data_IF_749162382431
#
_entry.id   IF_749162382431
#
_cell.length_a   1.000
_cell.length_b   1.000
_cell.length_c   1.000
_cell.angle_alpha   90.00
_cell.angle_beta   90.00
_cell.angle_gamma   90.00
#
_symmetry.space_group_name_H-M   'P 1'
#
loop_
_entity.id
_entity.type
_entity.pdbx_description
1 polymer ?
#
# COMPACT_ATOMS: atom_id res chain seq x y z
N UNK A 1 16.61 6.24 9.72
CA UNK A 1 16.36 5.26 10.73
C UNK A 1 17.16 3.91 10.23
N UNK A 2 17.47 2.92 11.41
CA UNK A 2 17.64 1.58 11.10
C UNK A 2 16.71 0.98 11.15
N UNK A 3 16.05 -0.24 10.46
CA UNK A 3 14.97 -1.52 11.17
C UNK A 3 15.42 -2.41 10.45
N UNK A 4 15.72 -3.68 11.77
CA UNK A 4 16.28 -4.59 11.13
C UNK A 4 17.83 -4.63 10.78
N UNK A 5 18.34 -3.20 10.99
CA UNK A 5 19.91 -3.48 10.16
C UNK A 5 19.66 -2.91 8.94
N UNK A 6 19.09 -1.94 8.84
CA UNK A 6 18.94 -1.97 7.45
C UNK A 6 18.32 -0.15 7.26
N UNK A 7 19.26 0.57 6.54
CA UNK A 7 18.39 2.24 6.61
C UNK A 7 17.62 2.08 5.90
N UNK A 8 16.51 3.08 6.77
CA UNK A 8 15.04 2.47 5.89
C UNK A 8 14.80 4.41 6.50
N UNK A 9 13.97 5.06 5.13
CA UNK A 9 13.51 6.63 4.73
C UNK A 9 11.80 6.09 4.89
N UNK A 10 11.71 7.36 5.49
CA UNK A 10 10.45 7.78 5.69
C UNK A 10 10.03 9.09 5.76
N UNK A 11 8.78 9.66 5.58
CA UNK A 11 8.44 10.96 5.58
C UNK A 11 7.30 10.63 6.95
N UNK A 12 7.07 12.04 7.73
CA UNK A 12 6.76 12.48 8.63
C UNK A 12 6.24 13.65 8.39
N UNK A 13 4.61 13.61 8.95
CA UNK A 13 4.00 14.82 9.34
C UNK A 13 3.48 15.12 10.65
N UNK A 14 3.62 16.00 11.44
CA UNK A 14 3.58 16.05 12.55
C UNK A 14 2.96 17.14 12.97
N UNK A 15 1.90 16.38 13.48
CA UNK A 15 0.75 17.67 14.54
C UNK A 15 0.69 17.67 15.70
N UNK A 16 1.18 18.31 16.74
CA UNK A 16 1.13 18.04 18.13
C UNK A 16 -0.36 18.00 18.48
N UNK A 17 -1.31 18.90 17.87
CA UNK A 17 -2.59 18.89 18.67
C UNK A 17 -3.23 17.38 18.25
N UNK A 18 -2.52 16.73 17.19
CA UNK A 18 -3.74 15.41 17.25
C UNK A 18 -2.95 14.34 17.98
N UNK A 19 -4.06 13.47 18.61
CA UNK A 19 -4.10 12.31 19.43
C UNK A 19 -3.78 11.25 18.22
N UNK A 20 -3.96 10.88 16.98
CA UNK A 20 -4.33 10.04 15.99
C UNK A 20 -3.28 10.25 15.52
N UNK A 21 -2.58 8.97 14.96
CA UNK A 21 -1.18 8.31 14.34
C UNK A 21 -1.90 7.52 13.23
N UNK A 22 -1.75 8.47 12.19
CA UNK A 22 -1.48 7.71 10.61
C UNK A 22 -0.51 6.75 9.98
N UNK A 23 -0.58 5.76 9.42
CA UNK A 23 0.77 4.90 9.01
C UNK A 23 0.18 4.69 7.70
N UNK A 24 1.11 4.64 6.22
CA UNK A 24 0.76 5.17 5.32
C UNK A 24 1.75 3.51 4.35
N UNK A 25 0.80 2.70 4.27
CA UNK A 25 1.74 1.28 3.57
C UNK A 25 1.48 1.54 1.94
N UNK A 26 2.40 1.60 1.64
CA UNK A 26 2.66 1.40 0.15
C UNK A 26 2.69 0.40 -0.69
N UNK A 27 2.25 0.64 -1.84
CA UNK A 27 2.13 -0.82 -3.14
C UNK A 27 3.51 -1.53 -3.31
N UNK A 28 3.28 -2.50 -4.02
CA UNK A 28 4.48 -2.71 -4.61
C UNK A 28 5.10 -2.18 -5.14
N UNK A 29 7.05 -2.04 -5.18
CA UNK A 29 7.82 -1.11 -5.91
C UNK A 29 7.68 0.54 -5.67
N UNK A 30 6.64 0.26 -4.89
CA UNK A 30 6.09 2.34 -4.55
C UNK A 30 7.02 2.77 -3.61
N UNK A 31 6.78 4.13 -3.21
CA UNK A 31 7.66 4.58 -1.94
C UNK A 31 6.40 5.50 -1.37
N UNK A 32 7.14 6.51 -0.45
CA UNK A 32 5.82 7.09 0.28
C UNK A 32 5.30 8.73 -0.76
N UNK A 33 6.09 8.97 -1.79
CA UNK A 33 5.57 9.75 -2.77
C UNK A 33 4.26 9.54 -3.21
N UNK A 34 4.15 7.81 -3.55
CA UNK A 34 2.63 7.74 -4.18
C UNK A 34 1.24 8.10 -3.48
N UNK A 35 1.50 8.70 -2.16
CA UNK A 35 0.79 9.45 -0.62
C UNK A 35 0.67 10.95 -1.02
N UNK A 36 1.39 11.57 -1.73
CA UNK A 36 1.66 12.94 -1.47
C UNK A 36 0.35 13.96 -1.91
N UNK A 37 -0.33 13.27 -2.92
CA UNK A 37 -1.73 13.78 -2.93
C UNK A 37 -2.54 14.26 -1.79
N UNK A 38 -2.13 13.20 -0.98
CA UNK A 38 -2.81 13.13 0.58
C UNK A 38 -2.75 13.96 1.46
N UNK A 39 -1.17 14.09 1.58
CA UNK A 39 -0.33 14.94 2.56
C UNK A 39 -1.45 16.27 2.63
N UNK A 40 -1.72 17.27 1.75
CA UNK A 40 -2.30 18.69 2.46
C UNK A 40 -3.68 18.17 3.03
N UNK A 41 -4.42 16.99 2.67
CA UNK A 41 -5.65 16.54 3.77
C UNK A 41 -5.54 16.11 4.92
N UNK A 42 -4.07 15.33 5.01
CA UNK A 42 -3.82 14.75 6.23
C UNK A 42 -3.29 15.31 7.40
N UNK A 43 -3.29 16.68 7.25
CA UNK A 43 -2.63 17.97 8.47
C UNK A 43 -2.90 17.59 9.63
N UNK A 44 -5.05 17.74 9.90
CA UNK A 44 -4.91 17.26 11.07
C UNK A 44 -4.79 15.93 11.86
N UNK A 45 -3.88 14.96 11.37
CA UNK A 45 -3.20 13.59 11.96
C UNK A 45 -1.91 14.02 12.11
N UNK A 46 -0.69 12.94 12.95
CA UNK A 46 0.02 12.87 12.85
C UNK A 46 0.58 11.75 11.57
N UNK A 47 0.99 11.63 10.81
CA UNK A 47 1.10 11.02 9.47
C UNK A 47 3.18 10.61 9.42
N UNK A 48 2.98 9.11 8.99
CA UNK A 48 4.13 8.31 9.40
C UNK A 48 4.17 7.53 7.66
N UNK A 49 4.98 7.58 6.93
CA UNK A 49 5.19 6.57 5.64
C UNK A 49 6.33 6.68 5.53
N UNK A 50 6.55 5.03 6.02
CA UNK A 50 7.77 4.33 5.47
C UNK A 50 8.17 3.91 4.00
N UNK A 51 9.22 3.97 3.46
CA UNK A 51 9.58 3.72 2.38
C UNK A 51 9.63 2.52 2.80
N UNK A 52 9.28 0.99 2.51
CA UNK A 52 9.14 -0.65 2.92
C UNK A 52 10.56 -0.79 2.35
N UNK A 53 11.36 -1.50 3.49
CA UNK A 53 12.67 -1.95 2.89
C UNK A 53 12.89 -2.35 1.43
N UNK A 54 13.97 -2.73 0.66
CA UNK A 54 13.90 -3.06 -0.34
C UNK A 54 13.27 -1.83 -1.76
N UNK A 55 12.48 -1.16 -1.06
CA UNK A 55 11.46 -0.52 -1.93
C UNK A 55 11.68 1.70 -1.59
N UNK A 56 11.40 1.81 -2.49
CA UNK A 56 11.32 3.22 -2.70
C UNK A 56 13.21 3.89 -2.64
N UNK A 57 12.70 4.81 -1.45
CA UNK A 57 14.37 5.16 -1.25
C UNK A 57 15.42 4.41 -0.03
N UNK A 58 14.60 3.18 0.76
CA UNK A 58 15.16 2.54 1.96
C UNK A 58 16.57 1.97 0.66
N UNK A 59 17.12 1.10 1.57
CA UNK A 59 17.69 0.10 1.32
C UNK A 59 17.46 -1.00 0.77
N UNK A 60 18.24 -2.19 -0.35
CA UNK A 60 17.81 -2.81 -0.40
C UNK A 60 18.67 -3.74 -0.81
N UNK A 61 18.46 -4.52 0.58
CA UNK A 61 19.60 -5.80 0.78
C UNK A 61 19.05 -7.06 0.00
N UNK A 62 20.61 -8.20 -0.22
CA UNK A 62 20.42 -9.07 -0.82
C UNK A 62 19.63 -10.04 -0.04
N UNK A 63 18.57 -10.11 0.51
CA UNK A 63 17.79 -11.40 1.51
C UNK A 63 16.48 -11.31 0.70
N UNK A 64 15.73 -13.03 1.28
CA UNK A 64 14.13 -13.23 0.71
C UNK A 64 13.45 -12.18 1.35
N UNK A 65 12.93 -11.64 0.62
CA UNK A 65 11.39 -10.27 0.69
C UNK A 65 10.07 -11.20 0.95
N UNK A 66 10.40 -12.05 2.09
CA UNK A 66 8.79 -12.88 2.50
C UNK A 66 8.10 -11.90 3.08
N UNK A 67 6.74 -12.77 3.20
CA UNK A 67 5.55 -11.71 4.03
C UNK A 67 6.20 -11.81 5.49
N UNK A 68 6.43 -12.63 6.13
CA UNK A 68 6.88 -12.55 7.83
C UNK A 68 8.24 -11.57 7.79
N UNK A 69 9.50 -11.60 6.67
CA UNK A 69 10.32 -10.61 6.93
C UNK A 69 9.88 -9.11 6.93
N UNK A 70 9.00 -9.09 5.87
CA UNK A 70 7.94 -7.59 5.82
C UNK A 70 7.04 -7.73 7.70
N UNK A 71 6.52 -8.66 7.77
CA UNK A 71 6.07 -7.79 9.12
C UNK A 71 6.55 -8.14 10.20
N UNK A 72 7.75 -8.81 10.39
CA UNK A 72 8.85 -7.83 11.70
C UNK A 72 9.58 -7.22 11.21
N UNK A 73 10.06 -6.65 9.79
CA UNK A 73 10.05 -4.86 9.42
C UNK A 73 8.97 -4.33 10.22
N UNK A 74 7.90 -4.38 10.13
CA UNK A 74 6.60 -3.40 10.74
C UNK A 74 7.10 -3.56 12.21
N UNK A 75 7.06 -4.55 12.38
CA UNK A 75 6.85 -4.90 14.27
C UNK A 75 8.23 -3.94 14.62
N UNK A 76 9.31 -4.52 13.95
CA UNK A 76 10.75 -3.65 14.60
C UNK A 76 10.65 -1.87 14.65
N UNK A 77 9.67 -1.60 13.12
CA UNK A 77 9.42 -0.39 12.70
C UNK A 77 8.62 0.80 13.70
N UNK A 78 7.68 -0.10 13.92
CA UNK A 78 6.60 0.54 15.39
C UNK A 78 7.23 0.70 16.39
N UNK A 79 7.91 -0.30 16.87
CA UNK A 79 9.03 -0.72 17.83
C UNK A 79 9.83 0.82 18.34
N UNK A 80 10.49 1.09 17.21
CA UNK A 80 11.56 1.78 17.16
C UNK A 80 10.64 3.73 17.17
N UNK A 81 9.84 3.44 16.19
CA UNK A 81 9.20 5.15 16.16
C UNK A 81 7.96 5.26 17.32
N UNK A 82 7.83 4.35 18.54
CA UNK A 82 7.36 4.36 19.68
C UNK A 82 5.49 4.66 19.24
N UNK A 83 5.31 3.90 18.02
CA UNK A 83 4.12 4.13 17.66
C UNK A 83 3.16 2.83 17.99
N UNK A 84 2.12 3.69 18.95
CA UNK A 84 0.84 2.12 19.75
C UNK A 84 -0.03 2.81 19.15
N UNK A 85 -0.97 1.89 19.13
CA UNK A 85 -2.72 1.52 18.60
C UNK A 85 -3.26 2.78 17.20
N UNK A 86 -2.45 2.57 15.99
CA UNK A 86 -2.57 4.11 15.09
C UNK A 86 -3.51 3.22 14.00
N UNK A 87 -3.79 4.44 13.33
CA UNK A 87 -4.83 3.75 12.30
C UNK A 87 -4.11 3.64 11.33
N UNK A 88 -4.02 2.30 10.55
CA UNK A 88 -2.95 1.75 9.25
C UNK A 88 -3.96 2.16 7.81
N UNK A 89 -3.14 2.79 6.86
CA UNK A 89 -4.04 2.65 5.48
C UNK A 89 -2.68 1.73 4.56
N UNK A 90 -3.47 0.78 4.38
CA UNK A 90 -2.38 -0.08 3.35
C UNK A 90 -2.50 0.66 1.93
N UNK A 91 -2.36 0.26 0.91
CA UNK A 91 -2.66 0.07 -0.24
C UNK A 91 -2.15 -0.86 -1.54
N UNK A 92 -2.82 -2.12 -1.70
CA UNK A 92 -2.31 -2.80 -2.99
C UNK A 92 -1.33 -3.84 -1.66
N UNK A 93 0.09 -4.10 -1.99
CA UNK A 93 0.83 -4.49 -1.32
C UNK A 93 1.16 -4.19 0.06
N UNK A 94 0.58 -2.99 0.25
CA UNK A 94 0.69 -2.57 1.58
C UNK A 94 -0.49 -2.64 2.50
N UNK A 95 -1.86 -3.08 1.77
CA UNK A 95 -2.71 -3.85 2.34
C UNK A 95 -2.99 -5.23 2.85
N UNK A 96 -1.95 -5.98 1.99
CA UNK A 96 -1.78 -7.38 2.40
C UNK A 96 -0.81 -7.23 3.69
N UNK A 97 -0.20 -6.52 3.80
CA UNK A 97 0.74 -6.01 5.01
C UNK A 97 0.40 -6.06 6.22
N UNK A 98 -0.60 -5.05 6.14
CA UNK A 98 -1.75 -4.51 6.72
C UNK A 98 -2.32 -5.79 7.47
N UNK A 99 -3.12 -6.95 6.87
CA UNK A 99 -3.80 -7.93 7.34
C UNK A 99 -3.12 -8.94 7.64
N UNK A 100 -1.89 -9.67 7.04
CA UNK A 100 -0.55 -9.86 7.66
C UNK A 100 0.11 -9.91 8.90
N UNK A 101 0.12 -8.36 9.13
CA UNK A 101 0.20 -8.23 11.03
C UNK A 101 -0.82 -8.47 11.91
N UNK A 102 -2.03 -7.76 11.36
CA UNK A 102 -3.14 -8.20 11.56
C UNK A 102 -3.33 -9.35 12.41
N UNK A 103 -3.16 -10.28 11.57
CA UNK A 103 -3.03 -12.18 11.95
C UNK A 103 -2.01 -12.40 13.09
N UNK A 104 -1.28 -12.02 13.14
CA UNK A 104 -0.05 -11.80 14.32
C UNK A 104 0.01 -11.01 15.52
N UNK A 105 -0.90 -9.68 15.39
CA UNK A 105 -0.26 -8.82 16.52
C UNK A 105 -2.02 -7.52 15.89
N UNK A 106 -2.74 -8.77 16.66
CA UNK A 106 -4.60 -8.52 16.55
C UNK A 106 -5.08 -7.70 17.58
N UNK A 107 -4.33 -6.88 18.52
CA UNK A 107 -5.09 -5.83 18.58
C UNK A 107 -4.27 -4.73 18.61
N UNK A 108 -3.09 -4.42 17.87
CA UNK A 108 -1.75 -3.71 17.54
C UNK A 108 -2.77 -2.26 17.10
N UNK A 109 -3.36 -2.31 15.98
CA UNK A 109 -3.54 -1.10 15.20
C UNK A 109 -5.52 -0.75 16.18
N UNK A 110 -5.60 0.41 15.83
CA UNK A 110 -6.98 1.15 15.88
C UNK A 110 -7.54 0.63 14.97
N UNK A 111 -7.54 1.23 14.10
CA UNK A 111 -8.24 0.76 12.39
C UNK A 111 -7.70 0.32 11.02
N UNK A 112 -7.96 -0.21 10.43
CA UNK A 112 -7.42 -0.75 9.23
C UNK A 112 -7.93 0.34 8.52
N UNK A 113 -7.73 1.10 6.95
CA UNK A 113 -7.88 1.27 6.13
C UNK A 113 -7.31 0.95 4.79
N UNK A 114 -7.84 -0.39 3.98
CA UNK A 114 -7.53 -1.13 2.56
C UNK A 114 -7.95 -0.09 1.56
N UNK A 115 -6.88 0.23 0.89
CA UNK A 115 -7.22 0.72 -0.60
C UNK A 115 -7.23 -0.52 -1.62
N UNK A 116 -7.67 -1.35 -2.53
CA UNK A 116 -7.26 -2.47 -3.10
C UNK A 116 -6.77 -3.21 -2.88
N UNK A 117 -6.46 -4.35 -2.06
CA UNK A 117 -5.45 -4.28 -1.41
C UNK A 117 -5.24 -6.16 -2.12
N UNK A 118 -4.03 -6.25 -1.97
CA UNK A 118 -3.56 -7.68 -2.73
C UNK A 118 -4.02 -8.94 -1.60
N UNK A 119 -3.48 -10.03 -1.91
CA UNK A 119 -3.48 -11.04 -1.32
C UNK A 119 -4.79 -12.03 -1.22
N UNK A 120 -5.50 -11.48 -2.63
CA UNK A 120 -6.84 -12.34 -3.14
C UNK A 120 -6.83 -12.86 -4.22
N UNK A 121 -5.77 -12.18 -5.09
CA UNK A 121 -5.27 -12.88 -6.34
C UNK A 121 -5.04 -14.11 -6.52
N UNK A 122 -5.77 -14.84 -7.21
CA UNK A 122 -4.99 -16.53 -7.59
C UNK A 122 -3.91 -16.42 -8.64
N UNK A 123 -3.97 -15.91 -9.84
CA UNK A 123 -2.81 -15.13 -10.63
C UNK A 123 -2.96 -14.11 -11.51
N UNK A 124 -2.07 -13.97 -11.37
CA UNK A 124 -1.68 -11.93 -11.92
C UNK A 124 -2.56 -11.57 -12.96
N UNK A 125 -3.48 -10.52 -12.93
CA UNK A 125 -4.31 -10.26 -14.26
C UNK A 125 -3.28 -9.46 -15.23
N UNK A 126 -3.44 -8.80 -16.68
CA UNK A 126 -2.77 -8.47 -17.94
C UNK A 126 -2.19 -6.75 -17.05
N UNK A 127 -3.08 -6.30 -16.56
CA UNK A 127 -2.18 -5.14 -16.44
C UNK A 127 -1.41 -5.39 -15.19
N UNK A 128 -1.54 -6.00 -14.14
CA UNK A 128 -1.03 -6.56 -12.47
C UNK A 128 0.82 -6.70 -13.78
N UNK A 129 0.78 -7.67 -14.38
CA UNK A 129 1.74 -8.48 -15.55
C UNK A 129 2.69 -7.17 -16.36
N UNK A 130 1.89 -6.25 -16.37
CA UNK A 130 2.51 -4.88 -17.72
C UNK A 130 3.36 -4.07 -16.44
N UNK A 131 2.82 -3.88 -15.60
CA UNK A 131 3.42 -3.17 -14.49
C UNK A 131 4.21 -4.24 -13.90
N UNK A 132 4.43 -5.38 -13.55
CA UNK A 132 5.58 -5.93 -13.30
C UNK A 132 6.69 -5.98 -14.28
N UNK A 133 6.26 -5.73 -15.45
CA UNK A 133 7.57 -5.93 -16.76
C UNK A 133 7.80 -4.42 -16.71
N UNK A 134 7.03 -3.34 -16.99
CA UNK A 134 7.74 -1.89 -16.92
C UNK A 134 8.94 -1.55 -15.42
N UNK A 135 8.76 -2.36 -14.40
CA UNK A 135 9.63 -2.50 -13.11
C UNK A 135 10.86 -3.14 -13.22
N UNK A 136 11.03 -4.17 -14.04
CA UNK A 136 12.15 -4.86 -14.66
C UNK A 136 12.46 -4.22 -16.07
N UNK A 137 12.35 -3.70 -16.60
CA UNK A 137 12.50 -2.74 -17.72
C UNK A 137 12.23 -1.52 -17.78
N UNK A 138 12.60 -0.47 -16.92
CA UNK A 138 11.71 0.92 -16.38
C UNK A 138 12.34 1.91 -17.26
N UNK A 139 11.60 2.15 -18.35
CA UNK A 139 11.43 3.61 -18.83
C UNK A 139 10.72 4.20 -19.13
N UNK A 140 10.20 5.38 -19.60
CA UNK A 140 9.48 5.99 -19.14
C UNK A 140 8.42 5.78 -19.71
N UNK A 141 8.37 5.21 -21.21
CA UNK A 141 7.20 4.61 -22.00
C UNK A 141 6.84 3.75 -21.33
N UNK A 142 7.29 2.42 -21.08
CA UNK A 142 6.46 1.07 -20.12
C UNK A 142 6.08 1.55 -18.80
N UNK A 143 7.11 2.41 -18.01
CA UNK A 143 6.15 2.80 -16.77
C UNK A 143 4.50 3.86 -16.73
N UNK A 144 4.72 4.72 -17.93
CA UNK A 144 3.86 5.76 -18.34
C UNK A 144 2.40 4.70 -18.71
N UNK A 145 2.91 3.55 -19.27
CA UNK A 145 1.80 2.60 -20.21
C UNK A 145 1.24 2.36 -19.06
N UNK A 146 2.04 1.69 -18.32
CA UNK A 146 1.88 0.39 -16.74
C UNK A 146 0.35 1.54 -15.85
N UNK A 147 1.09 2.88 -15.33
CA UNK A 147 0.47 3.87 -14.38
C UNK A 147 -1.01 4.18 -14.97
N UNK A 148 -1.22 4.19 -16.21
CA UNK A 148 -2.42 4.24 -17.07
C UNK A 148 -3.28 3.38 -17.46
N UNK A 149 -2.33 2.39 -17.46
CA UNK A 149 -3.60 0.89 -17.57
C UNK A 149 -3.77 0.77 -16.01
N UNK A 150 -3.30 0.95 -14.92
CA UNK A 150 -3.75 0.87 -13.88
C UNK A 150 -4.77 1.82 -13.09
N UNK A 151 -4.76 3.37 -14.08
CA UNK A 151 -5.63 4.23 -13.89
C UNK A 151 -7.45 3.78 -14.23
N UNK A 152 -6.72 3.35 -15.45
CA UNK A 152 -8.26 2.74 -16.47
C UNK A 152 -9.09 3.78 -16.27
N UNK A 153 -8.83 5.22 -16.56
CA UNK A 153 -9.29 6.32 -17.18
C UNK A 153 -9.19 7.10 -17.59
N UNK A 154 -9.94 7.91 -18.34
CA UNK A 154 -9.20 9.00 -19.76
C UNK A 154 -9.57 10.43 -18.44
N UNK A 155 -9.92 10.26 -17.06
CA UNK A 155 -9.91 11.62 -16.50
C UNK A 155 -8.33 11.80 -15.72
N UNK A 156 -8.06 10.86 -15.76
CA UNK A 156 -6.74 10.77 -14.75
C UNK A 156 -5.31 10.76 -15.66
N UNK A 157 -4.55 11.60 -15.68
CA UNK A 157 -3.25 11.65 -16.82
C UNK A 157 -2.20 11.77 -15.51
N UNK A 158 -1.35 10.02 -15.97
CA UNK A 158 -0.24 10.41 -15.09
C UNK A 158 0.63 11.03 -15.51
N UNK A 159 1.05 11.66 -14.36
CA UNK A 159 2.09 12.80 -14.51
C UNK A 159 3.72 11.97 -14.39
N UNK A 160 4.44 12.73 -15.63
CA UNK A 160 5.91 12.52 -15.66
C UNK A 160 6.98 12.75 -14.31
N UNK A 161 6.22 13.44 -13.76
CA UNK A 161 7.14 13.87 -12.46
C UNK A 161 7.40 11.77 -11.49
N UNK A 162 6.13 11.85 -11.14
CA UNK A 162 5.52 10.30 -11.33
C UNK A 162 6.53 9.24 -11.53
N UNK A 163 6.45 9.03 -13.09
CA UNK A 163 6.54 8.66 -13.84
C UNK A 163 8.66 8.24 -13.83
N UNK A 164 9.26 9.37 -14.15
CA UNK A 164 10.19 10.13 -13.66
C UNK A 164 11.19 9.54 -12.53
N UNK A 165 10.31 9.35 -11.91
CA UNK A 165 10.73 9.30 -10.13
C UNK A 165 10.44 7.55 -9.65
N UNK A 166 9.67 6.72 -10.24
CA UNK A 166 9.26 5.47 -10.35
C UNK A 166 11.01 4.73 -11.34
N UNK A 167 10.94 5.37 -12.57
CA UNK A 167 12.24 4.75 -13.49
C UNK A 167 13.37 5.06 -13.08
N UNK A 168 13.75 5.75 -11.89
CA UNK A 168 14.83 6.33 -11.04
C UNK A 168 14.82 5.19 -10.19
N UNK A 169 14.17 5.09 -9.63
CA UNK A 169 14.01 4.07 -8.02
C UNK A 169 14.59 2.79 -8.71
N UNK A 170 13.80 2.11 -9.67
CA UNK A 170 13.62 0.73 -10.50
C UNK A 170 14.96 0.71 -10.98
N UNK A 171 15.86 1.82 -10.89
CA UNK A 171 17.10 1.46 -11.57
C UNK A 171 18.33 1.34 -10.44
N UNK A 172 17.93 1.48 -9.24
CA UNK A 172 18.96 1.72 -7.67
C UNK A 172 18.89 0.27 -8.09
N UNK A 173 20.78 -0.04 -7.26
CA UNK A 173 21.10 -1.68 -7.11
C UNK A 173 20.08 -2.34 -6.10
N UNK A 174 19.96 -3.14 -6.48
CA UNK A 174 18.84 -4.75 -5.75
C UNK A 174 17.54 -3.81 -6.37
N UNK A 175 17.14 -2.93 -7.26
CA UNK A 175 15.43 -2.55 -6.91
C UNK A 175 14.61 -3.80 -7.68
N UNK A 176 15.30 -4.13 -8.53
CA UNK A 176 14.54 -5.58 -9.48
C UNK A 176 14.82 -6.77 -8.75
N UNK A 177 15.29 -7.49 -7.86
CA UNK A 177 16.33 -8.15 -7.37
C UNK A 177 14.62 -8.55 -5.85
N UNK A 178 14.36 -7.20 -5.39
CA UNK A 178 13.05 -6.49 -4.14
C UNK A 178 11.87 -7.23 -5.02
N UNK A 179 11.83 -6.40 -5.99
CA UNK A 179 10.63 -6.61 -7.00
C UNK A 179 10.12 -8.20 -6.48
N UNK A 180 11.24 -8.74 -7.49
CA UNK A 180 10.60 -9.89 -8.02
C UNK A 180 10.68 -11.34 -6.56
N UNK A 181 11.43 -10.79 -5.52
CA UNK A 181 11.45 -11.73 -4.29
C UNK A 181 10.51 -11.79 -3.60
N UNK A 182 9.65 -10.18 -3.51
CA UNK A 182 8.55 -9.91 -3.09
C UNK A 182 7.45 -10.59 -3.60
N UNK A 183 7.14 -10.65 -5.10
CA UNK A 183 6.43 -11.09 -6.30
C UNK A 183 5.83 -12.57 -5.68
N UNK A 184 7.46 -13.19 -5.81
CA UNK A 184 7.16 -15.13 -4.98
C UNK A 184 7.12 -14.60 -3.71
N UNK A 185 6.85 -14.19 -3.13
CA UNK A 185 6.47 -14.19 -1.48
C UNK A 185 5.39 -14.20 -1.36
N UNK A 186 4.17 -13.15 -2.26
CA UNK A 186 3.12 -12.65 -2.23
C UNK A 186 2.41 -14.03 -2.84
N UNK A 187 2.98 -14.38 -3.45
CA UNK A 187 2.44 -15.64 -4.99
C UNK A 187 2.45 -17.05 -3.49
N UNK A 188 3.53 -17.38 -3.12
CA UNK A 188 3.24 -18.44 -2.39
C UNK A 188 2.24 -18.40 -1.09
N UNK A 189 1.77 -16.85 -0.78
CA UNK A 189 0.55 -16.98 0.62
C UNK A 189 -0.99 -16.47 -0.02
N UNK A 190 -0.78 -17.92 -0.46
CA UNK A 190 -2.37 -17.77 -0.56
C UNK A 190 -3.32 -18.22 0.20
N UNK A 191 -3.50 -18.62 1.73
CA UNK A 191 -3.59 -18.33 2.44
C UNK A 191 -5.13 -17.05 3.10
N UNK A 192 -4.41 -16.03 2.83
CA UNK A 192 -4.99 -14.61 3.52
C UNK A 192 -6.75 -14.60 3.18
N UNK A 193 -7.39 -14.77 1.86
CA UNK A 193 -8.03 -14.92 1.71
C UNK A 193 -9.07 -15.61 2.73
N UNK A 194 -8.62 -16.73 3.14
CA UNK A 194 -9.39 -17.59 3.77
C UNK A 194 -9.40 -17.59 5.09
N UNK A 195 -8.60 -16.69 5.54
CA UNK A 195 -7.95 -15.78 7.55
C UNK A 195 -8.64 -14.43 7.45
N UNK A 196 -9.24 -13.59 6.78
CA UNK A 196 -10.00 -12.77 6.71
C UNK A 196 -11.09 -12.62 7.82
N UNK A 197 -11.75 -13.36 7.93
CA UNK A 197 -12.59 -13.49 9.05
C UNK A 197 -12.14 -13.70 10.80
N UNK A 198 -10.83 -14.19 10.36
CA UNK A 198 -10.00 -13.60 11.89
C UNK A 198 -9.52 -12.44 12.50
N UNK A 199 -9.13 -11.55 11.37
CA UNK A 199 -9.74 -10.42 11.44
C UNK A 199 -10.54 -9.20 12.55
N UNK A 200 -10.70 -8.74 13.70
CA UNK A 200 -11.63 -8.37 14.33
C UNK A 200 -11.49 -6.44 14.56
N UNK A 201 -10.49 -6.37 14.21
CA UNK A 201 -10.54 -5.27 13.68
C UNK A 201 -10.83 -3.90 12.85
N UNK A 202 -11.42 -2.51 13.47
CA UNK A 202 -12.87 -2.20 12.35
C UNK A 202 -12.11 -1.59 10.98
N UNK A 203 -12.32 -2.33 9.77
CA UNK A 203 -11.78 -2.02 8.34
C UNK A 203 -12.68 -1.39 7.64
N UNK A 204 -12.05 -0.29 6.80
CA UNK A 204 -12.92 0.31 5.86
C UNK A 204 -11.74 -0.12 4.75
N UNK A 205 -12.96 -1.05 4.09
CA UNK A 205 -11.91 -1.19 2.53
C UNK A 205 -12.57 -0.56 1.04
N UNK A 206 -11.73 0.62 0.59
CA UNK A 206 -11.99 1.35 -0.57
C UNK A 206 -11.61 0.37 -2.28
N UNK A 207 -12.04 0.26 -3.07
CA UNK A 207 -11.96 0.43 -4.19
C UNK A 207 -12.45 0.90 -5.63
N UNK A 208 -11.04 1.07 -6.21
CA UNK A 208 -11.83 1.66 -7.55
C UNK A 208 -13.04 0.86 -8.49
N UNK A 209 -13.65 1.50 -8.97
CA UNK A 209 -14.46 0.94 -9.94
C UNK A 209 -14.23 0.00 -10.75
N UNK A 210 -13.33 0.74 -11.53
CA UNK A 210 -12.54 0.71 -12.94
C UNK A 210 -11.16 0.08 -12.91
N UNK A 211 -10.83 -0.62 -11.86
CA UNK A 211 -9.60 -1.52 -10.89
C UNK A 211 -9.25 -2.95 -12.02
N UNK A 212 -8.15 -3.05 -13.07
CA UNK A 212 -7.71 -3.48 -13.86
C UNK A 212 -6.81 -4.86 -12.86
N UNK A 213 -6.23 -3.87 -11.91
CA UNK A 213 -5.14 -4.63 -11.98
C UNK A 213 -5.38 -5.60 -10.33
N UNK A 214 -6.47 -5.46 -9.72
CA UNK A 214 -6.96 -6.04 -8.93
C UNK A 214 -8.19 -5.71 -9.00
N UNK A 215 -9.41 -6.47 -9.51
CA UNK A 215 -10.43 -6.49 -10.27
C UNK A 215 -11.78 -6.09 -9.26
N UNK A 216 -12.35 -5.31 -9.01
CA UNK A 216 -13.16 -4.86 -8.08
C UNK A 216 -13.96 -5.63 -7.59
N UNK A 217 -14.41 -7.00 -8.07
CA UNK A 217 -15.50 -8.31 -7.52
C UNK A 217 -14.37 -8.93 -6.19
N UNK A 218 -13.36 -8.59 -6.61
CA UNK A 218 -12.16 -9.15 -5.54
C UNK A 218 -12.73 -8.34 -3.64
N UNK A 219 -13.30 -7.44 -3.79
CA UNK A 219 -14.57 -6.58 -2.86
C UNK A 219 -14.67 -7.53 -1.36
N UNK A 220 -15.68 -8.68 -2.41
CA UNK A 220 -16.41 -9.54 -2.11
C UNK A 220 -15.53 -10.83 -0.73
N UNK A 221 -14.63 -11.02 -0.64
CA UNK A 221 -13.49 -11.79 -0.08
C UNK A 221 -13.40 -10.80 1.41
N UNK A 222 -14.04 -9.69 1.54
CA UNK A 222 -13.36 -8.79 2.42
C UNK A 222 -14.82 -8.53 3.35
N UNK A 223 -15.81 -8.64 2.88
CA UNK A 223 -17.31 -8.57 3.68
C UNK A 223 -17.27 -9.69 4.38
N UNK A 224 -16.78 -10.66 4.23
CA UNK A 224 -16.64 -12.05 5.32
C UNK A 224 -15.86 -11.34 6.86
N UNK A 225 -15.10 -10.26 7.15
CA UNK A 225 -14.43 -9.69 8.15
C UNK A 225 -15.70 -9.50 9.24
N UNK A 226 -15.52 -9.50 10.23
CA UNK A 226 -16.56 -8.95 11.60
C UNK A 226 -16.61 -7.94 11.55
N UNK A 227 -15.75 -6.93 11.24
CA UNK A 227 -16.11 -5.75 11.22
C UNK A 227 -15.51 -4.81 10.31
N UNK A 228 -16.18 -4.61 9.38
CA UNK A 228 -15.90 -4.30 7.76
C UNK A 228 -16.82 -3.33 6.89
N UNK A 229 -16.74 -2.13 6.57
CA UNK A 229 -17.57 -1.37 5.55
C UNK A 229 -16.54 -1.33 4.33
N UNK A 230 -17.41 -1.49 3.19
CA UNK A 230 -16.73 -1.35 1.88
C UNK A 230 -17.32 -0.32 1.21
N UNK A 231 -16.56 0.46 0.62
CA UNK A 231 -16.80 1.39 -0.27
C UNK A 231 -16.43 1.46 -1.59
N UNK A 232 -16.70 1.50 -2.95
CA UNK A 232 -16.39 1.06 -4.07
C UNK A 232 -16.69 2.91 -5.02
N UNK A 233 -15.65 3.19 -5.34
CA UNK A 233 -15.42 4.79 -5.77
C UNK A 233 -15.18 4.61 -7.17
N UNK A 234 -16.02 5.58 -7.58
CA UNK A 234 -16.89 5.62 -9.54
C UNK A 234 -15.25 6.45 -9.89
N UNK A 235 -15.30 5.87 -11.31
CA UNK A 235 -14.41 6.39 -12.32
C UNK A 235 -13.19 6.68 -11.51
N UNK A 236 -12.50 5.37 -10.74
CA UNK A 236 -11.42 5.23 -10.62
C UNK A 236 -10.79 3.71 -10.46
N UNK A 237 -9.69 3.77 -11.14
CA UNK A 237 -8.78 2.73 -10.97
C UNK A 237 -8.27 1.99 -9.44
N UNK A 238 -6.67 1.49 -9.57
CA UNK A 238 -6.35 0.94 -8.52
C UNK A 238 -6.26 1.98 -7.87
N UNK A 239 -5.75 2.90 -8.06
CA UNK A 239 -5.36 4.11 -7.00
C UNK A 239 -6.02 5.33 -6.39
N UNK A 240 -7.64 4.90 -6.10
CA UNK A 240 -8.26 6.04 -6.17
C UNK A 240 -7.93 7.14 -5.44
N UNK A 241 -6.72 7.09 -4.17
CA UNK A 241 -6.07 8.33 -3.04
C UNK A 241 -5.41 9.00 -4.30
N UNK A 242 -5.34 9.17 -5.69
CA UNK A 242 -4.12 9.42 -6.29
C UNK A 242 -5.01 10.58 -7.18
N UNK A 243 -6.09 9.46 -7.50
CA UNK A 243 -7.15 9.78 -9.07
C UNK A 243 -8.15 10.74 -8.62
N UNK A 244 -8.51 10.62 -7.50
CA UNK A 244 -9.49 11.76 -6.89
C UNK A 244 -9.10 11.75 -5.07
N UNK A 245 -8.09 12.43 -4.73
CA UNK A 245 -7.47 12.79 -3.67
C UNK A 245 -8.66 12.93 -2.53
N UNK A 246 -9.25 14.25 -3.08
CA UNK A 246 -10.49 15.05 -2.29
C UNK A 246 -11.57 13.89 -1.78
N UNK A 247 -12.48 13.57 -3.07
CA UNK A 247 -12.80 12.70 -3.02
C UNK A 247 -12.83 11.27 -2.41
N UNK A 248 -11.57 10.42 -2.12
CA UNK A 248 -11.18 9.65 -1.33
C UNK A 248 -11.44 9.99 0.32
N UNK A 249 -10.52 11.46 0.12
CA UNK A 249 -10.25 11.57 1.83
C UNK A 249 -11.67 11.51 2.52
N UNK A 250 -12.55 12.84 1.60
CA UNK A 250 -14.15 12.84 2.75
C UNK A 250 -14.31 11.57 3.17
N UNK A 251 -14.21 10.19 2.25
CA UNK A 251 -14.55 9.06 2.33
C UNK A 251 -14.09 8.32 3.88
N UNK A 252 -12.26 8.62 3.91
CA UNK A 252 -11.96 7.56 4.89
C UNK A 252 -12.25 8.93 6.22
N UNK A 253 -12.56 10.15 6.19
CA UNK A 253 -12.12 10.69 7.20
C UNK A 253 -13.32 10.52 8.56
N UNK A 254 -14.29 10.54 8.04
CA UNK A 254 -15.50 9.95 8.81
C UNK A 254 -14.82 8.75 10.07
N UNK A 255 -14.65 7.77 9.11
CA UNK A 255 -13.88 6.74 9.60
C UNK A 255 -12.58 6.30 10.15
N UNK A 256 -11.71 7.39 10.03
CA UNK A 256 -10.66 7.85 10.84
C UNK A 256 -11.28 8.55 12.40
N UNK A 257 -11.84 9.00 12.19
CA UNK A 257 -12.56 10.10 13.49
C UNK A 257 -13.58 9.40 14.43
N UNK A 258 -14.39 8.26 14.18
CA UNK A 258 -15.16 7.79 14.57
C UNK A 258 -14.44 7.03 15.56
#
# INVERSE_FOLDING_TARGET
MEILGYKVRYVKLDNPESKKTLVLLHGLGASAERWAELWPLLKKYNVIIPDLVGFGYSEKPLVEYTIDFFVRFLKDFFEKMQIRNPVVMGSSFGGQLALEFSLIYRDFFEKIILISPAGTLERPTYVLSQYIFAGLYPTIENVHSAFQMMANTKEYVVDDTTVKDYVNRMRLPNAKYSLISTLLAMRKNHTLRNRLVEISIPTLVIWGRNDTTIPVENIEYFKRMPIVQTLIMEGCGHTPYVEKPAEFYQMIEKFIDS
#
